data_IF_372217939175
#
_entry.id   IF_372217939175
#
_cell.length_a   1.000
_cell.length_b   1.000
_cell.length_c   1.000
_cell.angle_alpha   90.00
_cell.angle_beta   90.00
_cell.angle_gamma   90.00
#
_symmetry.space_group_name_H-M   'P 1'
#
loop_
_entity.id
_entity.type
_entity.pdbx_description
1 polymer ?
#
# COMPACT_ATOMS: atom_id res chain seq x y z
N UNK A 1 11.24 -59.71 3.10
CA UNK A 1 11.76 -58.46 3.74
C UNK A 1 12.20 -57.56 2.03
N UNK A 2 11.59 -56.85 2.38
CA UNK A 2 12.09 -55.19 1.23
C UNK A 2 12.25 -55.64 -0.06
N UNK A 3 11.40 -54.45 -0.69
CA UNK A 3 10.94 -52.81 -0.58
C UNK A 3 10.19 -52.53 -1.76
N UNK A 4 8.61 -52.41 -2.10
CA UNK A 4 8.74 -52.42 -3.50
C UNK A 4 8.34 -50.78 -2.82
N UNK A 5 9.23 -50.12 -4.26
CA UNK A 5 9.35 -48.91 -4.64
C UNK A 5 8.12 -48.27 -5.05
N UNK A 6 7.29 -47.68 -4.45
CA UNK A 6 6.07 -46.87 -4.78
C UNK A 6 6.72 -45.71 -5.00
N UNK A 7 6.74 -44.96 -6.44
CA UNK A 7 7.37 -43.92 -6.86
C UNK A 7 5.83 -43.00 -6.19
N UNK A 8 6.12 -41.79 -5.54
CA UNK A 8 5.19 -41.24 -5.08
C UNK A 8 4.98 -39.62 -6.22
N UNK A 9 4.52 -39.67 -7.06
CA UNK A 9 3.99 -38.67 -7.54
C UNK A 9 3.46 -38.01 -7.00
N UNK A 10 4.13 -36.70 -6.83
CA UNK A 10 4.16 -35.48 -6.28
C UNK A 10 2.49 -35.14 -7.22
N UNK A 11 1.62 -34.97 -6.85
CA UNK A 11 0.28 -34.17 -7.47
C UNK A 11 0.72 -32.89 -7.44
N UNK A 12 0.99 -32.19 -8.43
CA UNK A 12 1.07 -30.95 -8.24
C UNK A 12 -0.56 -30.38 -8.32
N UNK A 13 -0.99 -30.01 -7.44
CA UNK A 13 -1.93 -28.92 -7.18
C UNK A 13 -2.50 -27.78 -8.00
N UNK A 14 -3.09 -28.47 -9.52
CA UNK A 14 -3.29 -27.24 -10.75
C UNK A 14 -4.35 -26.69 -9.62
N UNK A 15 -4.04 -25.48 -9.38
CA UNK A 15 -4.83 -23.94 -8.94
C UNK A 15 -6.10 -24.39 -9.85
N UNK A 16 -7.18 -24.65 -9.58
CA UNK A 16 -8.66 -24.47 -10.29
C UNK A 16 -8.62 -22.91 -10.76
N UNK A 17 -8.12 -22.17 -11.70
CA UNK A 17 -8.72 -20.85 -12.47
C UNK A 17 -9.60 -20.93 -12.79
N UNK A 18 -10.45 -20.17 -11.79
CA UNK A 18 -12.01 -19.67 -12.64
C UNK A 18 -12.03 -18.75 -13.26
N UNK A 19 -12.83 -18.81 -14.40
CA UNK A 19 -13.44 -17.40 -15.27
C UNK A 19 -14.50 -17.26 -14.54
N UNK A 20 -14.77 -16.09 -14.46
CA UNK A 20 -16.08 -15.34 -13.70
C UNK A 20 -16.19 -14.03 -14.73
N UNK A 21 -17.98 -13.77 -14.97
CA UNK A 21 -18.03 -12.72 -15.59
C UNK A 21 -18.87 -12.20 -14.70
N UNK A 22 -18.52 -10.44 -14.57
CA UNK A 22 -19.22 -9.51 -13.79
C UNK A 22 -20.10 -8.92 -14.63
N UNK A 23 -21.99 -8.73 -14.79
CA UNK A 23 -22.53 -7.51 -15.29
C UNK A 23 -22.86 -6.33 -14.48
N UNK A 24 -22.30 -5.26 -14.81
CA UNK A 24 -21.99 -3.85 -13.93
C UNK A 24 -22.09 -2.59 -15.31
N UNK A 25 -23.32 -2.04 -15.07
CA UNK A 25 -23.48 -0.74 -15.79
C UNK A 25 -24.08 -0.98 -17.32
N UNK A 26 -24.70 -1.51 -17.51
CA UNK A 26 -24.94 -2.26 -18.30
C UNK A 26 -24.14 -3.31 -19.71
N UNK A 27 -22.67 -3.24 -18.87
CA UNK A 27 -21.38 -4.19 -19.16
C UNK A 27 -21.19 -5.18 -19.17
N UNK A 28 -20.45 -6.58 -19.63
CA UNK A 28 -19.96 -7.67 -18.83
C UNK A 28 -18.51 -7.30 -18.96
N UNK A 29 -17.65 -7.74 -17.58
CA UNK A 29 -16.32 -8.04 -17.04
C UNK A 29 -16.01 -9.18 -17.26
N UNK A 30 -15.12 -9.86 -17.79
CA UNK A 30 -14.45 -11.22 -17.93
C UNK A 30 -13.16 -11.06 -16.83
N UNK A 31 -13.44 -11.82 -15.57
CA UNK A 31 -12.56 -12.04 -14.72
C UNK A 31 -11.96 -13.34 -14.00
N UNK A 32 -10.79 -13.87 -14.21
CA UNK A 32 -9.86 -14.49 -14.00
C UNK A 32 -9.51 -14.59 -12.12
N UNK A 33 -9.47 -15.59 -11.69
CA UNK A 33 -9.08 -15.91 -10.23
C UNK A 33 -8.60 -17.28 -10.15
N UNK A 34 -8.02 -17.81 -8.86
CA UNK A 34 -7.47 -18.81 -8.56
C UNK A 34 -8.99 -19.55 -7.29
N UNK A 35 -8.95 -20.41 -6.91
CA UNK A 35 -9.69 -20.94 -5.87
C UNK A 35 -9.28 -20.68 -4.83
N UNK A 36 -7.97 -20.40 -4.26
CA UNK A 36 -7.69 -20.07 -3.35
C UNK A 36 -7.33 -18.25 -3.14
N UNK A 37 -7.66 -17.67 -4.26
CA UNK A 37 -8.12 -16.06 -3.68
C UNK A 37 -9.36 -16.25 -3.09
N UNK A 38 -9.33 -14.87 -2.05
CA UNK A 38 -10.28 -14.51 -1.37
C UNK A 38 -11.26 -13.76 -2.46
N UNK A 39 -12.59 -13.43 -1.64
CA UNK A 39 -13.80 -12.73 -2.22
C UNK A 39 -13.05 -11.13 -2.00
N UNK A 40 -12.11 -10.78 -1.00
CA UNK A 40 -11.64 -9.27 -1.42
C UNK A 40 -11.15 -9.53 -2.70
N UNK A 41 -9.75 -10.28 -2.90
CA UNK A 41 -9.44 -10.55 -4.11
C UNK A 41 -10.00 -10.50 -5.38
N UNK A 42 -11.28 -11.48 -5.32
CA UNK A 42 -12.25 -11.36 -6.48
C UNK A 42 -12.86 -9.46 -6.25
N UNK A 43 -13.37 -8.97 -5.81
CA UNK A 43 -13.32 -7.94 -5.69
C UNK A 43 -12.37 -6.51 -6.23
N UNK A 44 -10.85 -7.20 -5.93
CA UNK A 44 -9.93 -5.74 -6.37
C UNK A 44 -9.89 -6.39 -7.98
N UNK A 45 -9.94 -7.84 -8.82
CA UNK A 45 -9.99 -7.75 -9.48
C UNK A 45 -11.10 -7.12 -10.50
N UNK A 46 -12.72 -6.81 -9.91
CA UNK A 46 -13.37 -6.29 -10.57
C UNK A 46 -13.29 -4.67 -10.30
N UNK A 47 -12.07 -4.30 -9.46
CA UNK A 47 -12.07 -3.21 -9.18
C UNK A 47 -11.13 -2.79 -10.79
N UNK A 48 -10.44 -3.42 -10.75
CA UNK A 48 -9.28 -2.88 -11.80
C UNK A 48 -9.61 -3.07 -13.30
N UNK A 49 -10.76 -3.59 -13.88
CA UNK A 49 -11.53 -3.62 -14.58
C UNK A 49 -12.87 -2.66 -14.64
N UNK A 50 -13.03 -2.10 -13.52
CA UNK A 50 -14.56 -1.31 -13.31
C UNK A 50 -14.16 0.07 -12.77
N UNK A 51 -13.21 0.82 -12.07
CA UNK A 51 -12.79 1.41 -11.03
C UNK A 51 -13.72 1.71 -9.85
N UNK A 52 -14.59 0.15 -9.65
CA UNK A 52 -15.10 0.77 -8.66
C UNK A 52 -15.07 -0.49 -7.18
N UNK A 53 -14.33 0.91 -6.08
CA UNK A 53 -13.80 -0.06 -5.42
C UNK A 53 -14.14 -0.84 -4.18
N UNK A 54 -13.39 -1.90 -3.89
CA UNK A 54 -13.88 -3.27 -3.34
C UNK A 54 -15.36 -3.10 -2.30
N UNK A 55 -14.74 -2.30 -0.91
CA UNK A 55 -16.10 -1.60 -0.33
C UNK A 55 -17.13 -1.44 -0.97
N UNK A 56 -17.45 -0.70 -2.31
CA UNK A 56 -18.61 -0.46 -3.12
C UNK A 56 -19.22 -1.40 -3.83
N UNK A 57 -18.26 -2.58 -3.74
CA UNK A 57 -19.28 -3.84 -4.91
C UNK A 57 -19.94 -4.70 -4.12
N UNK A 58 -20.99 -4.86 -4.07
CA UNK A 58 -22.20 -5.21 -4.02
C UNK A 58 -22.13 -6.46 -5.13
N UNK A 59 -21.66 -7.62 -4.90
CA UNK A 59 -21.82 -8.84 -5.95
C UNK A 59 -23.64 -9.72 -5.64
N UNK A 60 -23.75 -9.89 -6.28
CA UNK A 60 -25.34 -10.56 -6.58
C UNK A 60 -25.41 -11.68 -7.46
N UNK A 61 -25.44 -13.18 -7.09
CA UNK A 61 -25.45 -14.23 -7.41
C UNK A 61 -26.85 -14.91 -6.28
N UNK A 62 -28.12 -15.16 -6.78
CA UNK A 62 -28.93 -15.46 -6.12
C UNK A 62 -28.69 -17.18 -5.35
N UNK A 63 -27.90 -18.10 -6.41
CA UNK A 63 -27.66 -19.17 -5.20
C UNK A 63 -26.55 -19.25 -4.45
N UNK A 64 -26.31 -18.17 -4.43
CA UNK A 64 -24.86 -18.09 -3.33
C UNK A 64 -25.30 -17.44 -2.48
N UNK A 65 -26.42 -16.54 -2.09
CA UNK A 65 -26.85 -15.99 -1.28
C UNK A 65 -25.75 -14.60 -0.78
N UNK A 66 -25.53 -14.36 0.62
CA UNK A 66 -24.34 -13.68 1.18
C UNK A 66 -23.30 -13.67 1.62
N UNK A 67 -22.57 -15.22 0.81
CA UNK A 67 -21.43 -15.39 0.74
C UNK A 67 -20.50 -14.49 0.17
N UNK A 68 -21.10 -13.87 -0.85
CA UNK A 68 -20.20 -13.04 -1.68
C UNK A 68 -19.86 -11.50 -1.02
N UNK A 69 -20.84 -11.31 0.23
CA UNK A 69 -20.30 -10.05 1.11
C UNK A 69 -18.96 -10.07 2.05
N UNK A 70 -18.80 -11.56 2.30
CA UNK A 70 -17.72 -12.22 3.22
C UNK A 70 -16.32 -11.78 2.68
N UNK A 71 -15.54 -11.18 2.75
CA UNK A 71 -14.28 -10.57 2.35
C UNK A 71 -13.27 -11.83 2.82
N UNK A 72 -13.62 -12.32 3.82
CA UNK A 72 -12.44 -13.16 4.18
C UNK A 72 -12.71 -14.53 3.45
N UNK A 73 -13.67 -15.29 3.06
CA UNK A 73 -13.99 -16.15 2.55
C UNK A 73 -13.10 -16.64 0.99
N UNK A 74 -12.39 -18.26 0.95
CA UNK A 74 -11.77 -18.26 -0.18
C UNK A 74 -12.67 -18.57 -1.35
N UNK A 75 -12.47 -18.48 -2.55
CA UNK A 75 -13.87 -18.54 -3.34
C UNK A 75 -13.72 -19.97 -3.71
N UNK A 76 -12.91 -20.93 -3.51
CA UNK A 76 -13.18 -22.49 -3.21
C UNK A 76 -14.01 -23.24 -2.13
N UNK A 77 -14.01 -22.16 -1.15
CA UNK A 77 -14.97 -22.64 0.08
C UNK A 77 -16.95 -22.40 -0.83
N UNK A 78 -16.68 -21.64 -1.97
CA UNK A 78 -18.30 -21.21 -2.54
C UNK A 78 -18.67 -21.83 -3.82
N UNK A 79 -19.34 -22.30 -3.89
CA UNK A 79 -20.24 -22.95 -4.92
C UNK A 79 -19.84 -22.45 -6.15
N UNK A 80 -18.63 -21.64 -6.53
CA UNK A 80 -18.74 -20.83 -8.15
C UNK A 80 -18.39 -21.80 -8.89
N UNK A 81 -19.40 -21.77 -10.01
CA UNK A 81 -18.69 -22.58 -11.28
C UNK A 81 -18.04 -21.73 -12.40
N UNK A 82 -16.92 -22.02 -13.03
CA UNK A 82 -16.32 -21.33 -13.94
C UNK A 82 -17.16 -21.25 -15.02
N UNK A 83 -17.08 -20.02 -15.96
CA UNK A 83 -18.43 -19.28 -16.39
C UNK A 83 -19.55 -19.03 -16.02
N UNK A 84 -19.30 -18.56 -14.31
CA UNK A 84 -20.49 -18.04 -13.90
C UNK A 84 -20.73 -16.63 -14.18
N UNK A 85 -21.80 -16.13 -14.72
CA UNK A 85 -22.39 -15.00 -14.57
C UNK A 85 -22.62 -14.40 -13.32
N UNK A 86 -22.96 -13.31 -12.66
CA UNK A 86 -23.08 -12.58 -11.48
C UNK A 86 -23.29 -11.01 -11.48
N UNK A 87 -24.06 -10.29 -11.08
CA UNK A 87 -24.13 -9.04 -11.15
C UNK A 87 -23.77 -8.40 -10.11
N UNK A 88 -23.07 -6.91 -10.34
CA UNK A 88 -22.40 -6.41 -9.48
C UNK A 88 -23.09 -4.61 -9.60
N UNK A 89 -23.62 -4.50 -8.00
CA UNK A 89 -23.96 -3.14 -7.54
C UNK A 89 -22.84 -2.09 -7.24
N UNK A 90 -22.54 -1.32 -7.74
CA UNK A 90 -21.50 -0.61 -7.16
C UNK A 90 -21.10 1.18 -7.95
N UNK A 91 -20.58 2.11 -7.51
CA UNK A 91 -20.34 3.50 -7.81
C UNK A 91 -18.89 3.35 -7.89
N UNK A 92 -18.52 3.86 -9.59
CA UNK A 92 -16.67 4.46 -9.54
C UNK A 92 -16.26 5.45 -8.49
N UNK A 93 -15.26 5.62 -8.24
CA UNK A 93 -14.96 7.17 -7.28
C UNK A 93 -15.10 8.32 -8.37
N UNK A 94 -14.84 8.17 -9.62
CA UNK A 94 -14.90 9.36 -10.59
C UNK A 94 -16.38 10.07 -10.76
N UNK A 95 -17.67 9.32 -10.14
CA UNK A 95 -19.03 9.91 -10.02
C UNK A 95 -19.41 9.99 -9.00
N UNK A 96 -18.51 10.00 -7.83
CA UNK A 96 -18.49 10.58 -6.71
C UNK A 96 -17.82 11.98 -6.39
N UNK A 97 -18.97 12.77 -5.77
CA UNK A 97 -18.19 14.33 -5.95
C UNK A 97 -18.29 14.60 -4.10
N UNK A 98 -18.69 13.52 -3.48
CA UNK A 98 -18.22 13.83 -2.07
C UNK A 98 -16.63 13.05 -1.68
N UNK A 99 -15.86 13.63 -0.75
CA UNK A 99 -14.55 13.42 -0.24
C UNK A 99 -15.14 11.93 0.75
N UNK A 100 -13.79 10.81 0.56
CA UNK A 100 -14.29 9.19 1.01
C UNK A 100 -14.04 9.63 2.45
N UNK A 101 -13.78 11.06 3.23
CA UNK A 101 -13.46 11.10 4.67
C UNK A 101 -14.93 10.17 5.67
N UNK A 102 -15.77 9.63 4.98
CA UNK A 102 -16.82 8.70 6.00
C UNK A 102 -16.43 7.79 5.84
N UNK A 103 -15.52 7.07 5.73
CA UNK A 103 -15.03 5.46 5.87
C UNK A 103 -14.50 5.09 7.28
N UNK A 104 -14.81 3.91 7.96
CA UNK A 104 -14.26 3.41 9.13
C UNK A 104 -12.89 4.24 9.34
N UNK A 105 -12.58 4.49 10.73
CA UNK A 105 -11.34 4.81 10.95
C UNK A 105 -10.52 3.32 11.36
N UNK A 106 -9.70 3.44 10.05
CA UNK A 106 -9.08 1.88 10.59
C UNK A 106 -7.78 1.56 11.33
N UNK A 107 -8.68 2.31 12.75
CA UNK A 107 -7.33 2.26 13.77
C UNK A 107 -7.01 0.71 13.99
N UNK A 108 -5.13 0.76 13.99
CA UNK A 108 -4.53 -0.41 14.16
C UNK A 108 -4.36 -0.77 15.56
N UNK A 109 -5.41 -1.16 16.20
CA UNK A 109 -5.70 -1.31 17.71
C UNK A 109 -4.67 -2.34 17.99
N UNK A 110 -4.50 -3.41 17.63
CA UNK A 110 -3.13 -4.16 17.44
C UNK A 110 -1.92 -3.51 17.06
N UNK A 111 -0.62 -3.64 17.40
CA UNK A 111 0.97 -3.78 16.97
C UNK A 111 0.93 -4.94 16.39
N UNK A 112 1.16 -5.06 15.14
CA UNK A 112 1.60 -6.39 14.26
C UNK A 112 3.02 -6.60 15.06
N UNK A 113 3.01 -7.85 15.60
CA UNK A 113 4.72 -8.22 16.39
C UNK A 113 5.47 -8.24 14.84
N UNK A 114 6.67 -8.19 15.48
CA UNK A 114 7.75 -8.27 14.49
C UNK A 114 7.73 -9.47 13.79
N UNK A 115 7.86 -10.45 14.97
CA UNK A 115 7.57 -11.83 14.03
C UNK A 115 6.91 -12.08 13.17
N UNK A 116 5.12 -11.32 13.27
CA UNK A 116 4.14 -11.91 12.72
C UNK A 116 4.26 -11.07 11.22
N UNK A 117 4.91 -9.97 11.11
CA UNK A 117 5.11 -8.95 10.05
C UNK A 117 6.14 -10.16 9.32
N UNK A 118 7.14 -10.61 9.57
CA UNK A 118 7.76 -11.74 9.07
C UNK A 118 7.61 -12.93 8.49
N UNK A 119 6.48 -13.86 9.01
CA UNK A 119 5.23 -14.40 8.92
C UNK A 119 4.58 -14.68 7.70
N UNK A 120 4.20 -13.42 7.36
CA UNK A 120 3.35 -12.74 6.48
C UNK A 120 4.28 -11.95 5.09
N UNK A 121 5.46 -11.89 5.20
CA UNK A 121 6.15 -11.60 4.20
C UNK A 121 6.41 -12.95 3.71
N UNK A 122 6.95 -13.89 4.50
CA UNK A 122 7.66 -15.12 3.49
C UNK A 122 6.79 -15.93 3.01
N UNK A 123 4.93 -16.12 3.37
CA UNK A 123 4.46 -16.49 2.91
C UNK A 123 4.22 -16.63 1.33
N UNK A 124 4.07 -18.03 0.91
CA UNK A 124 4.70 -18.01 -0.72
C UNK A 124 3.36 -17.45 -1.42
N UNK A 125 2.18 -17.93 -0.95
CA UNK A 125 1.08 -17.15 -1.56
C UNK A 125 0.51 -15.60 -1.69
N UNK A 126 1.65 -14.99 -0.58
CA UNK A 126 1.40 -13.02 -1.10
C UNK A 126 2.88 -12.46 -1.62
N UNK A 127 3.69 -13.77 -1.90
CA UNK A 127 5.09 -13.71 -3.02
C UNK A 127 4.18 -13.51 -4.16
N UNK A 128 3.85 -14.83 -4.53
CA UNK A 128 3.04 -14.90 -5.87
C UNK A 128 2.38 -13.90 -6.09
N UNK A 129 1.09 -13.18 -5.14
CA UNK A 129 0.31 -11.59 -5.20
C UNK A 129 1.12 -10.54 -6.20
N UNK A 130 2.17 -10.64 -4.66
CA UNK A 130 3.46 -9.62 -5.47
C UNK A 130 3.84 -9.54 -7.33
N UNK A 131 4.26 -10.70 -7.07
CA UNK A 131 4.64 -11.23 -8.61
C UNK A 131 3.90 -10.88 -9.51
N UNK A 132 2.29 -11.34 -9.46
CA UNK A 132 0.95 -10.95 -10.23
C UNK A 132 0.34 -9.06 -10.51
N UNK A 133 1.11 -8.96 -9.21
CA UNK A 133 0.76 -7.43 -9.12
C UNK A 133 1.82 -6.65 -9.62
N UNK A 134 3.49 -7.02 -9.38
CA UNK A 134 4.21 -6.50 -10.61
C UNK A 134 4.02 -6.76 -11.84
N UNK A 135 3.70 -7.84 -12.82
CA UNK A 135 2.88 -8.16 -14.06
C UNK A 135 1.86 -6.83 -14.75
N UNK A 136 1.06 -6.69 -13.10
CA UNK A 136 0.02 -6.16 -13.89
C UNK A 136 0.10 -4.60 -14.17
N UNK A 137 0.55 -4.13 -12.84
CA UNK A 137 0.58 -2.60 -12.56
C UNK A 137 1.57 -2.20 -13.47
N UNK A 138 1.50 -0.74 -13.89
CA UNK A 138 2.23 -0.14 -14.07
C UNK A 138 2.42 1.77 -13.69
N UNK A 139 3.72 1.86 -13.34
CA UNK A 139 4.04 3.04 -12.41
C UNK A 139 3.91 4.10 -13.78
N UNK A 140 3.73 5.02 -13.59
CA UNK A 140 3.65 6.09 -14.71
C UNK A 140 4.61 7.45 -13.74
N UNK A 141 5.86 7.46 -14.23
CA UNK A 141 6.76 8.50 -13.74
C UNK A 141 6.26 9.98 -13.93
N UNK A 142 6.06 10.78 -13.28
CA UNK A 142 5.86 12.36 -13.10
C UNK A 142 7.22 13.59 -13.56
N UNK A 143 8.40 12.59 -12.94
CA UNK A 143 9.78 12.68 -12.79
C UNK A 143 10.29 11.46 -13.25
N UNK A 144 12.07 11.83 -13.51
CA UNK A 144 12.85 10.93 -13.50
C UNK A 144 13.62 10.01 -12.49
N UNK A 145 13.46 9.27 -12.26
CA UNK A 145 14.55 8.49 -11.01
C UNK A 145 15.46 9.14 -11.10
N UNK A 146 16.45 9.40 -9.70
CA UNK A 146 17.79 10.08 -10.31
C UNK A 146 19.07 9.60 -9.70
N UNK A 147 19.83 8.94 -10.45
CA UNK A 147 21.26 8.32 -10.13
C UNK A 147 21.65 8.44 -8.78
N UNK A 148 21.64 7.65 -7.69
CA UNK A 148 22.66 7.68 -6.67
C UNK A 148 21.37 8.21 -5.39
N UNK A 149 20.00 8.65 -5.77
CA UNK A 149 19.30 8.80 -4.60
C UNK A 149 18.86 8.10 -4.11
N UNK A 150 18.47 8.17 -2.89
CA UNK A 150 17.96 7.03 -2.39
C UNK A 150 15.97 7.43 -2.23
N UNK A 151 15.19 5.87 -2.14
CA UNK A 151 13.76 6.40 -2.07
C UNK A 151 13.44 6.71 -0.96
N UNK A 152 11.92 7.62 -0.88
CA UNK A 152 10.94 8.02 0.21
C UNK A 152 10.04 7.98 -0.23
N UNK A 153 9.24 6.81 0.35
CA UNK A 153 7.84 6.57 -0.03
C UNK A 153 6.97 6.99 1.02
N UNK A 154 5.59 7.51 0.56
CA UNK A 154 5.01 8.53 1.71
C UNK A 154 3.56 8.39 1.34
N UNK A 155 2.99 7.83 2.88
CA UNK A 155 1.29 8.00 2.35
C UNK A 155 1.34 9.40 2.88
N UNK A 156 -0.16 9.44 2.48
CA UNK A 156 -0.98 10.97 2.61
C UNK A 156 -1.36 10.98 3.73
N UNK A 157 -2.63 10.31 4.35
CA UNK A 157 -3.60 10.35 4.71
C UNK A 157 -2.84 10.25 6.67
N UNK A 158 -3.16 11.36 7.14
CA UNK A 158 -2.38 11.67 8.40
C UNK A 158 -1.13 11.45 8.66
N UNK A 159 -0.41 10.84 7.59
CA UNK A 159 1.08 11.61 7.41
C UNK A 159 1.73 12.51 7.08
N UNK A 160 0.78 13.38 5.69
CA UNK A 160 1.26 14.88 5.42
C UNK A 160 -0.35 15.38 5.54
N UNK A 161 -0.92 15.35 6.27
CA UNK A 161 -2.09 16.25 6.11
C UNK A 161 -3.08 15.46 6.77
N UNK A 162 -4.22 15.79 7.84
CA UNK A 162 -5.42 15.27 8.07
C UNK A 162 -6.37 15.57 7.51
N UNK A 163 -7.08 14.21 6.94
CA UNK A 163 -7.82 14.35 5.81
C UNK A 163 -9.35 14.29 6.58
N UNK A 164 -9.70 14.37 8.39
CA UNK A 164 -10.68 14.09 8.64
C UNK A 164 -11.46 15.54 8.53
N UNK A 165 -10.36 16.43 8.95
CA UNK A 165 -11.33 17.62 9.90
C UNK A 165 -11.67 18.34 8.22
N UNK A 166 -12.91 18.97 8.82
CA UNK A 166 -13.21 20.05 7.52
C UNK A 166 -12.24 21.23 7.92
N UNK A 167 -12.27 22.38 6.59
CA UNK A 167 -11.17 23.30 6.98
C UNK A 167 -12.05 24.09 5.77
N UNK A 168 -11.82 25.17 5.44
CA UNK A 168 -12.63 26.43 4.53
C UNK A 168 -11.43 26.27 3.50
N UNK A 169 -9.90 26.06 3.84
CA UNK A 169 -8.93 26.04 2.81
C UNK A 169 -8.20 24.73 3.31
N UNK A 170 -8.14 23.66 2.21
CA UNK A 170 -7.27 22.49 2.26
C UNK A 170 -5.99 22.53 2.61
N UNK A 171 -5.07 24.10 2.86
CA UNK A 171 -4.04 24.19 3.44
C UNK A 171 -3.92 24.72 4.99
N UNK A 172 -5.23 24.73 5.60
CA UNK A 172 -5.13 24.54 6.98
C UNK A 172 -5.34 22.94 7.29
N UNK A 173 -5.24 22.07 6.96
CA UNK A 173 -5.30 20.44 7.10
C UNK A 173 -3.95 20.16 6.77
N UNK A 174 -3.03 20.85 5.96
CA UNK A 174 -1.37 20.70 5.94
C UNK A 174 -0.91 20.14 7.08
N UNK A 175 -0.13 19.35 7.23
CA UNK A 175 0.78 19.20 8.73
C UNK A 175 1.94 20.18 7.99
N UNK A 176 2.06 20.55 9.37
CA UNK A 176 3.71 21.51 9.80
C UNK A 176 4.46 21.27 8.90
N UNK A 177 5.22 21.98 8.11
CA UNK A 177 6.63 21.80 7.48
C UNK A 177 6.51 20.82 6.06
N UNK A 178 5.40 20.62 5.74
CA UNK A 178 5.30 19.74 4.36
C UNK A 178 6.63 20.10 3.65
N UNK A 179 6.48 21.24 2.98
CA UNK A 179 7.30 21.70 1.78
C UNK A 179 9.02 21.63 2.50
N UNK A 180 8.79 22.37 3.28
CA UNK A 180 10.41 22.25 3.74
C UNK A 180 11.02 21.10 4.02
N UNK A 181 9.96 20.22 4.75
CA UNK A 181 10.61 18.43 4.75
C UNK A 181 10.66 17.69 3.56
N UNK A 182 9.64 18.50 2.66
CA UNK A 182 9.78 17.44 0.97
C UNK A 182 10.54 18.14 0.27
N UNK A 183 11.21 19.57 0.33
CA UNK A 183 12.33 19.87 0.02
C UNK A 183 14.00 19.25 0.23
N UNK A 184 13.90 19.41 1.59
CA UNK A 184 15.18 18.57 2.41
C UNK A 184 15.24 16.92 1.95
N UNK A 185 14.33 16.55 2.14
CA UNK A 185 14.12 15.05 1.17
C UNK A 185 14.77 14.98 -0.14
N UNK A 186 14.03 15.84 -0.75
CA UNK A 186 14.18 15.57 -2.08
C UNK A 186 15.95 15.90 -2.44
N UNK A 187 16.92 16.75 -1.55
CA UNK A 187 17.78 16.53 -1.72
C UNK A 187 18.52 15.21 -2.19
N UNK A 188 17.95 14.17 -0.95
CA UNK A 188 19.01 12.82 -1.07
C UNK A 188 17.93 11.66 -1.32
N UNK A 189 16.56 12.25 -1.71
CA UNK A 189 15.63 11.01 -2.19
C UNK A 189 14.78 11.39 -3.26
N UNK A 190 14.54 10.71 -4.12
CA UNK A 190 13.32 10.47 -4.73
C UNK A 190 12.13 10.31 -4.09
N UNK A 191 11.05 10.84 -4.61
CA UNK A 191 9.77 11.40 -3.19
C UNK A 191 8.57 10.34 -4.28
N UNK A 192 8.11 8.90 -3.82
CA UNK A 192 6.92 8.82 -4.41
C UNK A 192 5.85 8.70 -3.76
N UNK A 193 4.76 9.07 -3.96
CA UNK A 193 3.26 9.30 -2.79
C UNK A 193 2.81 7.95 -3.13
N UNK A 194 2.39 7.50 -2.25
CA UNK A 194 1.95 5.69 -1.85
C UNK A 194 0.22 6.52 -1.25
N UNK A 195 -0.92 5.91 -1.49
CA UNK A 195 -2.28 6.22 -0.86
C UNK A 195 -3.09 4.93 -0.97
N UNK A 196 -3.83 4.44 -0.35
CA UNK A 196 -4.98 3.65 -0.17
C UNK A 196 -6.02 3.95 -0.84
N UNK A 197 -6.33 5.07 -1.34
CA UNK A 197 -7.57 5.45 -2.36
C UNK A 197 -6.83 5.69 -3.66
N UNK A 198 -8.02 6.22 -4.53
CA UNK A 198 -7.80 6.04 -6.13
C UNK A 198 -7.12 7.46 -6.77
N UNK A 199 -6.43 7.25 -7.65
CA UNK A 199 -5.69 8.04 -8.05
C UNK A 199 -6.37 9.38 -8.49
N UNK A 200 -7.55 9.28 -8.39
CA UNK A 200 -7.90 10.99 -8.72
C UNK A 200 -8.15 11.51 -7.25
N UNK A 201 -8.44 10.70 -6.36
CA UNK A 201 -8.28 11.15 -4.94
C UNK A 201 -6.63 11.94 -4.82
N UNK A 202 -5.63 10.82 -5.17
CA UNK A 202 -4.06 10.78 -4.96
C UNK A 202 -4.11 12.24 -5.67
N UNK A 203 -4.23 12.64 -6.93
CA UNK A 203 -4.04 13.79 -7.84
C UNK A 203 -4.70 14.86 -7.51
N UNK A 204 -5.76 15.26 -6.41
CA UNK A 204 -6.57 16.13 -6.24
C UNK A 204 -6.04 16.62 -5.18
N UNK A 205 -5.57 15.30 -3.81
CA UNK A 205 -4.93 15.99 -2.65
C UNK A 205 -3.89 16.61 -2.77
N UNK A 206 -2.80 15.79 -3.56
CA UNK A 206 -1.67 16.16 -3.61
C UNK A 206 -1.64 17.54 -4.58
N UNK A 207 -2.40 17.58 -5.61
CA UNK A 207 -2.61 19.17 -6.15
C UNK A 207 -3.04 20.12 -5.23
N UNK A 208 -3.92 19.77 -4.54
CA UNK A 208 -4.70 20.87 -3.43
C UNK A 208 -3.86 21.50 -2.19
N UNK A 209 -2.62 20.47 -1.60
CA UNK A 209 -1.17 20.88 -0.98
C UNK A 209 -1.03 21.26 -1.96
N UNK A 210 -0.26 22.04 -2.84
CA UNK A 210 0.31 22.18 -3.75
C UNK A 210 2.04 21.62 -4.21
N UNK A 211 1.86 20.36 -3.37
CA UNK A 211 2.97 19.04 -3.42
C UNK A 211 2.84 18.39 -5.25
N UNK A 212 1.93 18.76 -5.89
CA UNK A 212 2.48 18.10 -7.20
C UNK A 212 3.09 19.72 -8.25
N UNK A 213 3.04 20.66 -7.69
CA UNK A 213 3.42 21.69 -8.46
C UNK A 213 4.51 22.89 -7.58
N UNK A 214 5.40 22.18 -6.94
CA UNK A 214 6.03 22.62 -6.03
C UNK A 214 7.74 23.43 -6.84
N UNK A 215 8.13 24.40 -7.51
CA UNK A 215 9.43 24.65 -7.53
C UNK A 215 10.42 23.56 -6.86
N UNK A 216 10.67 23.61 -5.70
CA UNK A 216 11.90 23.13 -4.37
C UNK A 216 12.05 21.92 -4.90
N UNK A 217 11.10 21.05 -5.35
CA UNK A 217 11.19 19.54 -5.61
C UNK A 217 10.09 19.07 -6.43
N UNK A 218 10.29 17.63 -6.65
CA UNK A 218 9.22 16.85 -7.93
C UNK A 218 8.96 15.42 -7.27
N UNK A 219 8.16 15.06 -7.47
CA UNK A 219 7.20 13.37 -6.93
C UNK A 219 7.77 12.95 -8.52
N UNK A 220 8.80 11.38 -8.15
CA UNK A 220 8.96 10.94 -8.89
C UNK A 220 7.52 9.92 -9.31
N UNK A 221 6.50 9.90 -9.14
CA UNK A 221 5.57 8.80 -8.88
C UNK A 221 4.38 8.50 -8.25
N UNK A 222 3.12 8.39 -8.08
CA UNK A 222 1.74 8.03 -7.34
C UNK A 222 1.70 6.86 -7.55
N UNK A 223 1.27 6.16 -6.37
CA UNK A 223 0.88 5.13 -6.54
C UNK A 223 -0.45 5.59 -5.90
N UNK A 224 -1.77 4.32 -6.05
CA UNK A 224 -2.41 4.61 -5.88
C UNK A 224 -3.34 2.57 -4.68
N UNK A 225 -4.77 2.40 -4.53
CA UNK A 225 -5.14 1.68 -3.94
C UNK A 225 -5.00 -0.13 -5.00
N UNK A 226 -4.96 0.02 -6.48
CA UNK A 226 -4.24 -0.74 -7.33
C UNK A 226 -3.21 -0.86 -7.45
N UNK A 227 -1.80 -0.57 -6.83
CA UNK A 227 -0.64 -1.34 -6.01
C UNK A 227 -0.79 -1.68 -5.24
N UNK A 228 -1.75 -1.92 -4.02
CA UNK A 228 -1.40 -2.56 -3.18
C UNK A 228 -2.05 -4.42 -3.36
N UNK A 229 -1.77 -4.99 -2.45
CA UNK A 229 -2.02 -6.53 -2.24
C UNK A 229 -2.62 -6.77 -0.85
N UNK A 230 -3.37 -7.71 -1.22
CA UNK A 230 -4.30 -8.36 0.10
C UNK A 230 -3.78 -9.84 0.61
N UNK A 231 -2.98 -9.55 1.67
CA UNK A 231 -2.42 -10.65 2.53
C UNK A 231 -3.21 -10.86 3.58
N UNK A 232 -2.68 -12.19 4.49
CA UNK A 232 -3.29 -13.03 5.05
C UNK A 232 -2.22 -12.91 6.56
N UNK A 233 -2.89 -12.26 7.08
CA UNK A 233 -2.80 -12.73 9.18
C UNK A 233 -3.83 -13.68 9.46
N UNK A 234 -2.35 -14.78 10.45
CA UNK A 234 -3.78 -15.59 11.09
C UNK A 234 -4.12 -14.81 12.19
N UNK A 235 -3.65 -14.04 13.02
CA UNK A 235 -4.20 -13.37 13.76
C UNK A 235 -5.54 -11.96 13.22
N UNK A 236 -5.30 -11.50 12.01
CA UNK A 236 -5.56 -10.38 12.01
C UNK A 236 -6.98 -10.94 10.65
N UNK A 237 -6.59 -12.08 9.76
CA UNK A 237 -7.19 -12.30 8.78
C UNK A 237 -7.09 -11.47 7.30
N UNK A 238 -7.59 -11.14 6.63
CA UNK A 238 -7.20 -10.09 5.48
C UNK A 238 -7.43 -8.60 5.75
N UNK A 239 -6.20 -8.43 4.82
CA UNK A 239 -5.87 -6.91 4.87
C UNK A 239 -4.66 -6.66 3.74
N UNK A 240 -4.94 -5.50 3.46
CA UNK A 240 -3.90 -4.62 2.36
C UNK A 240 -3.26 -4.20 3.23
N UNK A 241 -1.98 -4.01 1.96
CA UNK A 241 -0.40 -3.78 2.15
C UNK A 241 -0.30 -2.98 0.88
N UNK A 242 0.90 -1.67 1.57
CA UNK A 242 1.46 -1.37 0.04
C UNK A 242 3.17 -1.86 -0.17
N UNK A 243 3.41 -2.91 -1.11
CA UNK A 243 4.32 -3.94 -1.06
C UNK A 243 5.98 -2.85 -1.27
N UNK A 244 6.34 -2.64 -1.44
CA UNK A 244 7.95 -2.45 -1.57
C UNK A 244 8.37 -2.61 -2.75
N UNK A 245 7.96 -4.02 -2.92
CA UNK A 245 8.85 -4.82 -3.49
C UNK A 245 8.27 -4.92 -5.18
N UNK A 246 6.98 -4.29 -5.06
CA UNK A 246 6.70 -3.54 -6.84
C UNK A 246 7.71 -2.57 -7.16
N UNK A 247 7.63 -1.80 -5.94
CA UNK A 247 8.70 -0.53 -7.02
C UNK A 247 9.98 -1.37 -7.00
N UNK A 248 11.03 -1.76 -6.30
CA UNK A 248 12.11 -2.57 -6.62
C UNK A 248 12.08 -3.54 -7.63
N UNK A 249 10.90 -4.03 -8.24
CA UNK A 249 10.95 -4.67 -9.38
C UNK A 249 10.72 -4.17 -10.74
N UNK A 250 10.42 -2.56 -10.72
CA UNK A 250 9.66 -2.08 -11.93
C UNK A 250 11.50 -0.80 -12.17
N UNK A 251 11.95 -0.43 -10.92
CA UNK A 251 13.14 0.34 -10.74
C UNK A 251 14.39 -0.30 -10.27
N UNK A 252 14.56 -1.56 -10.39
CA UNK A 252 15.80 -2.45 -9.88
C UNK A 252 17.20 -1.64 -10.18
N UNK A 253 17.26 -0.71 -10.96
CA UNK A 253 17.99 -0.36 -11.11
C UNK A 253 19.21 0.98 -9.97
N UNK A 254 17.79 1.76 -9.62
CA UNK A 254 17.99 2.60 -8.63
C UNK A 254 17.64 2.41 -7.35
N UNK A 255 16.50 1.90 -7.05
CA UNK A 255 15.78 1.68 -5.63
C UNK A 255 15.94 -0.34 -5.10
N UNK A 256 16.33 -0.62 -3.77
CA UNK A 256 15.79 -1.87 -3.10
C UNK A 256 15.67 -1.86 -1.79
N UNK A 257 15.81 -2.68 -1.01
CA UNK A 257 15.23 -2.72 0.66
C UNK A 257 16.84 -2.10 0.94
N UNK A 258 17.56 -1.41 0.44
CA UNK A 258 18.94 -1.22 0.92
C UNK A 258 18.90 0.45 1.32
N UNK A 259 18.13 1.05 -0.01
CA UNK A 259 18.15 2.54 0.00
C UNK A 259 16.15 2.86 -0.15
N UNK A 260 15.49 2.31 0.30
CA UNK A 260 14.09 2.58 0.03
C UNK A 260 13.69 3.02 1.85
N UNK A 261 13.15 3.79 2.18
CA UNK A 261 12.20 4.32 3.06
C UNK A 261 11.03 4.55 2.97
N UNK A 262 9.86 4.25 4.03
CA UNK A 262 8.40 4.63 3.73
C UNK A 262 7.85 4.81 4.99
N UNK A 263 6.92 5.75 5.20
CA UNK A 263 6.87 6.32 6.14
C UNK A 263 4.89 6.64 6.22
N UNK A 264 4.41 5.81 6.83
CA UNK A 264 3.43 5.76 7.34
C UNK A 264 2.76 5.64 8.38
N UNK A 265 1.72 5.86 9.19
CA UNK A 265 0.96 5.66 9.88
C UNK A 265 0.67 4.57 10.73
N UNK A 266 0.46 3.72 9.73
CA UNK A 266 -0.43 2.25 9.50
C UNK A 266 0.91 1.42 9.70
N UNK A 267 1.36 0.84 10.59
CA UNK A 267 2.53 -0.29 10.25
C UNK A 267 2.18 -1.21 9.31
N UNK A 268 0.74 -2.10 9.46
CA UNK A 268 0.49 -3.10 8.28
C UNK A 268 0.67 -2.82 7.13
N UNK A 269 0.67 -1.58 6.33
CA UNK A 269 0.96 -0.97 5.13
C UNK A 269 1.89 -1.54 4.78
N UNK A 270 3.59 -1.52 5.55
CA UNK A 270 4.48 -2.01 5.47
C UNK A 270 4.37 -3.48 5.49
N UNK A 271 3.93 -4.16 6.22
CA UNK A 271 3.95 -6.10 6.58
C UNK A 271 4.91 -6.80 5.83
N UNK A 272 4.76 -6.45 4.25
CA UNK A 272 5.84 -6.97 3.10
C UNK A 272 7.17 -6.96 3.26
N UNK A 273 7.33 -5.54 3.91
CA UNK A 273 8.54 -4.84 4.12
C UNK A 273 9.00 -4.55 4.95
N UNK A 274 8.59 -4.67 6.31
CA UNK A 274 8.92 -4.06 7.97
C UNK A 274 9.84 -3.71 8.00
N UNK A 275 11.35 -3.91 7.82
CA UNK A 275 12.56 -3.49 7.91
C UNK A 275 12.70 -2.30 7.52
N UNK A 276 12.10 -1.58 6.20
CA UNK A 276 11.83 -0.19 4.98
C UNK A 276 10.87 0.41 5.78
N UNK A 277 9.94 0.46 6.89
CA UNK A 277 8.77 1.42 7.33
C UNK A 277 9.25 1.72 8.42
N UNK A 278 8.67 2.99 8.84
CA UNK A 278 8.98 4.22 9.52
C UNK A 278 7.36 4.63 10.07
N UNK A 279 6.52 4.05 11.13
CA UNK A 279 5.50 4.52 11.84
C UNK A 279 5.61 5.59 12.08
N UNK A 280 4.80 6.69 11.30
CA UNK A 280 5.02 7.78 11.69
C UNK A 280 3.91 8.50 12.68
N UNK A 281 3.77 9.45 13.71
CA UNK A 281 2.92 9.68 14.32
C UNK A 281 1.71 9.71 13.32
N UNK A 282 0.22 10.04 13.38
CA UNK A 282 -0.32 10.39 12.56
C UNK A 282 -0.97 12.27 12.85
N UNK A 283 -1.08 12.66 12.02
CA UNK A 283 -1.14 13.88 12.32
C UNK A 283 -2.54 14.42 12.30
N UNK A 284 -3.57 14.01 13.50
CA UNK A 284 -4.95 14.08 13.35
C UNK A 284 -5.48 15.96 14.13
N UNK A 285 -6.76 16.38 13.98
CA UNK A 285 -7.42 17.47 14.69
C UNK A 285 -6.39 18.80 14.41
N UNK A 286 -6.30 18.68 13.07
CA UNK A 286 -5.39 20.02 12.42
C UNK A 286 -5.07 21.43 13.21
N UNK A 287 -6.90 21.99 13.47
CA UNK A 287 -6.90 22.89 13.79
C UNK A 287 -6.35 22.89 15.25
N UNK A 288 -6.13 21.86 16.36
CA UNK A 288 -5.91 21.91 17.89
C UNK A 288 -4.30 21.95 17.61
N UNK A 289 -3.89 20.74 16.45
CA UNK A 289 -2.47 20.42 16.71
C UNK A 289 -1.48 21.01 15.97
N UNK A 290 -1.96 21.44 14.73
CA UNK A 290 -1.14 22.43 13.77
C UNK A 290 -0.02 23.61 14.05
N UNK A 291 -0.21 23.65 15.39
CA UNK A 291 1.04 24.94 16.01
C UNK A 291 2.27 24.17 16.96
N UNK A 292 1.82 22.87 17.42
CA UNK A 292 2.65 21.78 18.26
C UNK A 292 3.41 20.77 17.73
N UNK A 293 2.63 20.66 16.51
CA UNK A 293 2.90 19.29 15.62
C UNK A 293 4.66 19.74 14.97
N UNK A 294 5.71 18.72 15.33
CA UNK A 294 7.09 18.85 14.68
C UNK A 294 7.69 18.31 13.86
N UNK A 295 6.71 16.78 13.84
CA UNK A 295 7.30 15.71 13.66
C UNK A 295 7.63 15.58 12.21
N UNK A 296 7.63 16.14 11.52
CA UNK A 296 8.23 16.26 9.72
C UNK A 296 9.11 16.83 9.77
N UNK A 297 9.82 18.31 10.94
CA UNK A 297 11.27 18.22 11.20
C UNK A 297 12.24 17.71 11.83
N UNK A 298 11.35 16.73 12.76
CA UNK A 298 12.53 15.51 13.55
C UNK A 298 12.76 14.82 12.12
N UNK A 299 11.54 14.23 11.43
CA UNK A 299 12.01 13.39 10.16
C UNK A 299 13.02 13.38 9.02
N UNK A 300 12.91 15.10 9.23
CA UNK A 300 13.78 15.50 8.50
C UNK A 300 15.35 15.49 8.63
N UNK A 301 15.39 16.03 10.15
CA UNK A 301 16.85 15.69 10.35
C UNK A 301 17.08 14.04 10.49
N UNK A 302 16.27 12.71 10.72
CA UNK A 302 16.72 11.74 10.48
C UNK A 302 16.84 11.04 9.22
N UNK A 303 16.25 11.65 8.10
CA UNK A 303 16.35 11.28 6.72
C UNK A 303 17.56 11.42 6.22
N UNK A 304 17.99 12.94 6.44
CA UNK A 304 19.06 13.88 6.42
C UNK A 304 20.51 12.82 6.67
N UNK A 305 20.40 12.51 8.75
CA UNK A 305 21.43 11.71 8.93
C UNK A 305 22.01 10.28 8.14
N UNK A 306 20.38 9.57 8.02
CA UNK A 306 20.60 8.11 7.09
C UNK A 306 21.05 7.91 6.04
N UNK A 307 20.43 9.05 5.37
CA UNK A 307 21.43 9.90 3.55
C UNK A 307 22.57 9.58 3.43
N UNK A 308 23.40 9.89 4.40
CA UNK A 308 25.04 9.19 4.53
C UNK A 308 25.28 7.88 4.47
N UNK A 309 24.18 7.09 4.79
CA UNK A 309 25.07 5.31 4.78
C UNK A 309 24.29 5.07 3.79
N UNK A 310 25.46 3.85 3.04
CA UNK A 310 25.20 3.19 1.82
C UNK A 310 24.26 2.24 2.15
N UNK A 311 23.89 1.44 3.18
CA UNK A 311 22.88 0.54 3.47
C UNK A 311 22.08 0.83 4.52
N UNK A 312 20.82 0.88 4.48
CA UNK A 312 19.58 1.58 5.75
C UNK A 312 19.43 0.25 6.16
N UNK A 313 19.31 -1.09 5.79
CA UNK A 313 18.98 -2.44 6.36
C UNK A 313 19.57 -2.72 7.76
N UNK A 314 20.40 -2.02 8.16
CA UNK A 314 20.81 -2.19 9.57
C UNK A 314 20.20 -0.99 10.72
N UNK A 315 19.38 -0.49 10.44
CA UNK A 315 18.46 0.59 11.21
C UNK A 315 17.01 0.08 11.85
N UNK A 316 17.37 0.70 12.87
CA UNK A 316 15.89 0.78 13.72
C UNK A 316 15.07 1.79 13.43
N UNK A 317 13.94 1.21 12.76
CA UNK A 317 13.50 2.43 12.31
C UNK A 317 12.27 2.97 13.43
N UNK A 318 12.05 1.90 14.79
CA UNK A 318 11.01 1.84 15.79
C UNK A 318 11.59 2.93 16.78
N UNK A 319 12.82 3.29 16.76
CA UNK A 319 13.72 3.86 17.80
C UNK A 319 14.51 4.96 16.98
N UNK A 320 13.88 5.73 15.86
CA UNK A 320 14.36 6.89 14.80
C UNK A 320 14.39 8.27 15.58
N UNK A 321 14.08 8.66 16.56
CA UNK A 321 14.08 9.68 17.74
C UNK A 321 15.24 9.42 18.40
N UNK A 322 15.37 8.50 18.43
CA UNK A 322 16.75 8.11 19.48
C UNK A 322 18.38 8.57 19.01
N UNK A 323 18.02 8.28 17.01
CA UNK A 323 19.46 8.83 16.31
C UNK A 323 19.60 10.32 15.73
N UNK A 324 20.88 10.59 16.43
CA UNK A 324 21.49 11.61 16.63
C UNK A 324 22.38 11.19 15.81
N UNK A 325 22.79 12.63 14.72
CA UNK A 325 23.94 12.90 14.39
C UNK A 325 25.67 12.21 14.81
N UNK A 326 25.92 11.87 15.82
CA UNK A 326 26.68 11.13 16.90
C UNK A 326 26.95 9.62 16.04
N UNK A 327 25.45 9.07 16.25
CA UNK A 327 25.48 7.86 16.10
C UNK A 327 26.00 6.97 14.22
N UNK A 328 25.78 8.48 13.36
CA UNK A 328 25.83 8.31 12.05
C UNK A 328 27.50 8.12 12.09
N UNK A 329 28.59 8.68 12.63
CA UNK A 329 30.29 8.67 12.73
C UNK A 329 30.70 7.46 13.24
N UNK A 330 29.67 7.22 14.58
CA UNK A 330 30.14 6.16 14.78
C UNK A 330 29.80 4.67 13.76
N UNK A 331 28.73 4.44 13.49
CA UNK A 331 28.37 3.43 12.33
C UNK A 331 29.50 3.34 11.15
N UNK A 332 30.10 4.69 10.63
CA UNK A 332 30.53 4.82 9.07
C UNK A 332 32.17 4.50 9.68
N UNK A 333 32.22 3.92 10.81
CA UNK A 333 34.02 3.79 11.03
C UNK A 333 33.80 1.99 11.66
N UNK A 334 32.88 1.51 11.58
CA UNK A 334 32.26 0.12 11.78
C UNK A 334 32.61 -0.90 10.44
#
# INVERSE_FOLDING_TARGET
MAADAAATASSSVTEEELTLTVKWSGKEYTVRVCGDDSVAELKRRICEMTNVLPQRQKLLYPKIGNKLSDDSLLLSQIPLKSSLKMTMIGTVEDDIIVDPVEAPEIIDDFELGQDEAVDIKDKEVNKQKLKRRIDQYKIELKAPCRKGKKLLVLDIDYTLFDHRSSAENPLQLMRPYLHEFLTAAYAEYDIMIWSATSMKWVELKMGQLGVLNNPNYKITALLDHLAMITVQSDSRGLFDCKPLGLIWAKFPEFYSSKNTIMFDDLRRNFVMNPQNGLTIKPFRKAHANRDTDQELVKLTRYLLAIAELDDLSALDHSNWQLFTDDNVKRRRHA
#
